data_IF_435546503525
#
_entry.id   IF_435546503525
#
_cell.length_a   1.000
_cell.length_b   1.000
_cell.length_c   1.000
_cell.angle_alpha   90.00
_cell.angle_beta   90.00
_cell.angle_gamma   90.00
#
_symmetry.space_group_name_H-M   'P 1'
#
loop_
_entity.id
_entity.type
_entity.pdbx_description
1 polymer ?
#
# COMPACT_ATOMS: atom_id res chain seq x y z
N UNK A 1 4.92 9.92 -19.82
CA UNK A 1 4.93 10.76 -18.52
C UNK A 1 6.42 11.08 -18.04
N UNK A 2 6.43 12.24 -17.43
CA UNK A 2 7.92 12.76 -16.63
C UNK A 2 7.71 11.78 -15.26
N UNK A 3 8.66 11.27 -14.80
CA UNK A 3 8.80 10.01 -13.42
C UNK A 3 8.19 11.42 -12.38
N UNK A 4 7.68 11.00 -11.60
CA UNK A 4 6.84 11.36 -10.49
C UNK A 4 7.40 10.90 -9.27
N UNK A 5 7.70 11.89 -8.53
CA UNK A 5 8.52 12.10 -7.08
C UNK A 5 9.56 10.50 -7.17
N UNK A 6 10.12 10.38 -7.94
CA UNK A 6 11.26 9.29 -8.39
C UNK A 6 12.24 9.27 -7.33
N UNK A 7 12.64 10.82 -6.97
CA UNK A 7 13.59 10.69 -6.07
C UNK A 7 13.40 10.42 -4.67
N UNK A 8 13.85 8.76 -4.65
CA UNK A 8 13.61 8.12 -3.16
C UNK A 8 14.41 8.90 -1.95
N UNK A 9 15.49 9.30 -2.13
CA UNK A 9 16.24 10.20 -0.79
C UNK A 9 15.24 11.41 -0.91
N UNK A 10 14.13 11.57 -0.89
CA UNK A 10 13.73 13.01 -0.41
C UNK A 10 12.13 12.46 0.20
N UNK A 11 11.64 12.59 1.81
CA UNK A 11 10.17 12.74 1.87
C UNK A 11 8.83 13.46 0.51
N UNK A 12 8.47 12.15 1.26
CA UNK A 12 6.87 12.97 0.32
C UNK A 12 6.02 12.44 0.85
N UNK A 13 4.82 13.75 1.31
CA UNK A 13 3.70 13.20 1.95
C UNK A 13 2.33 13.97 0.67
N UNK A 14 1.12 13.11 0.21
CA UNK A 14 0.31 13.03 -0.46
C UNK A 14 -0.90 12.95 0.20
N UNK A 15 -1.86 14.02 0.34
CA UNK A 15 -3.33 13.63 0.82
C UNK A 15 -3.78 13.28 -0.81
N UNK A 16 -4.39 12.26 -0.55
CA UNK A 16 -5.16 11.88 -1.94
C UNK A 16 -6.42 11.92 -2.26
N UNK A 17 -6.94 12.49 -0.98
CA UNK A 17 -8.05 13.29 -1.53
C UNK A 17 -8.27 14.86 -2.20
N UNK A 18 -7.15 15.41 -2.12
CA UNK A 18 -7.22 16.33 -2.57
C UNK A 18 -6.68 16.36 -4.12
N UNK A 19 -6.36 15.08 -4.80
CA UNK A 19 -5.77 14.92 -5.71
C UNK A 19 -7.21 14.40 -6.91
N UNK A 20 -7.04 14.87 -7.94
CA UNK A 20 -7.87 14.56 -9.12
C UNK A 20 -7.86 12.95 -9.92
N UNK A 21 -8.89 12.69 -9.95
CA UNK A 21 -8.64 11.20 -10.75
C UNK A 21 -8.68 11.27 -11.69
N UNK A 22 -7.59 10.39 -12.82
CA UNK A 22 -6.36 10.41 -13.62
C UNK A 22 -7.60 9.11 -14.36
N UNK A 23 -8.18 9.45 -15.88
CA UNK A 23 -8.54 7.68 -16.46
C UNK A 23 -7.49 7.44 -16.42
N UNK A 24 -7.34 6.00 -16.63
CA UNK A 24 -6.33 4.31 -17.34
C UNK A 24 -6.72 4.14 -18.42
N UNK A 25 -5.59 3.56 -19.56
CA UNK A 25 -6.15 3.69 -20.78
C UNK A 25 -7.28 2.36 -20.37
N UNK A 26 -7.66 1.18 -19.70
CA UNK A 26 -8.89 0.58 -19.36
C UNK A 26 -10.03 1.10 -18.98
N UNK A 27 -11.34 1.65 -19.63
CA UNK A 27 -12.34 2.09 -19.51
C UNK A 27 -13.10 1.87 -17.80
N UNK A 28 -13.59 3.01 -17.25
CA UNK A 28 -13.89 2.19 -15.83
C UNK A 28 -12.92 2.48 -15.06
N UNK A 29 -11.69 2.53 -14.97
CA UNK A 29 -10.62 2.54 -14.16
C UNK A 29 -9.89 3.88 -13.90
N UNK A 30 -9.39 4.56 -12.81
CA UNK A 30 -9.16 5.84 -12.25
C UNK A 30 -8.29 5.61 -11.75
N UNK A 31 -7.16 6.60 -11.87
CA UNK A 31 -5.75 6.29 -10.68
C UNK A 31 -5.34 7.70 -10.66
N UNK A 32 -5.47 7.64 -8.94
CA UNK A 32 -4.22 8.78 -8.43
C UNK A 32 -2.82 8.10 -8.66
N UNK A 33 -1.46 8.45 -9.42
CA UNK A 33 -0.55 8.08 -8.92
C UNK A 33 0.32 9.07 -8.10
N UNK A 34 0.81 8.60 -7.04
CA UNK A 34 1.91 9.04 -6.38
C UNK A 34 3.03 9.21 -6.06
N UNK A 35 3.66 7.63 -6.88
CA UNK A 35 5.30 7.55 -7.46
C UNK A 35 5.05 7.37 -8.43
N UNK A 36 5.95 7.13 -9.72
CA UNK A 36 6.76 6.89 -10.83
C UNK A 36 7.81 7.08 -11.29
N UNK A 37 8.44 5.71 -11.42
CA UNK A 37 9.71 5.83 -11.62
C UNK A 37 9.61 5.22 -12.83
N UNK A 38 10.58 5.52 -14.21
CA UNK A 38 10.41 4.85 -15.57
C UNK A 38 9.12 5.09 -16.02
N UNK A 39 9.00 4.65 -17.26
CA UNK A 39 7.52 4.00 -18.06
C UNK A 39 6.14 4.49 -17.11
N UNK A 40 4.98 4.80 -17.51
CA UNK A 40 3.76 5.35 -17.22
C UNK A 40 3.15 3.86 -16.53
N UNK A 41 3.19 2.97 -17.80
CA UNK A 41 2.78 1.57 -17.93
C UNK A 41 3.30 -0.02 -17.25
N UNK A 42 4.74 0.24 -17.61
CA UNK A 42 5.71 -0.79 -17.72
C UNK A 42 6.83 -0.12 -15.94
N UNK A 43 6.65 1.14 -15.71
CA UNK A 43 7.41 1.40 -14.67
C UNK A 43 7.08 0.63 -13.40
N UNK A 44 7.91 1.63 -12.26
CA UNK A 44 7.15 1.34 -10.77
C UNK A 44 6.40 2.44 -10.37
N UNK A 45 5.24 2.20 -9.48
CA UNK A 45 4.04 2.68 -9.64
C UNK A 45 3.88 2.58 -7.93
N UNK A 46 3.09 3.49 -7.63
CA UNK A 46 2.26 3.82 -6.32
C UNK A 46 1.14 4.54 -7.13
N UNK A 47 0.06 4.16 -6.27
CA UNK A 47 -1.42 4.39 -6.96
C UNK A 47 -2.17 4.22 -5.93
N UNK A 48 -3.62 4.59 -6.43
CA UNK A 48 -5.08 4.61 -5.50
C UNK A 48 -5.81 4.64 -7.07
N UNK A 49 -6.05 3.50 -7.14
CA UNK A 49 -7.14 2.93 -8.36
C UNK A 49 -8.23 2.71 -7.55
N UNK A 50 -9.55 2.94 -8.75
CA UNK A 50 -10.98 2.66 -8.36
C UNK A 50 -11.15 1.94 -9.73
N UNK A 51 -12.01 1.22 -8.98
CA UNK A 51 -12.83 0.91 -10.53
C UNK A 51 -14.18 0.99 -10.59
N UNK A 52 -14.89 1.74 -11.34
CA UNK A 52 -15.89 1.74 -11.43
C UNK A 52 -17.06 0.32 -11.72
N UNK A 53 -18.47 -0.10 -11.59
CA UNK A 53 -19.14 -0.98 -11.20
C UNK A 53 -19.23 -1.92 -12.38
N UNK A 54 -18.60 -3.26 -12.59
CA UNK A 54 -18.60 -4.09 -13.90
C UNK A 54 -17.82 -3.44 -14.87
N UNK A 55 -16.60 -3.23 -14.04
CA UNK A 55 -15.27 -2.44 -14.44
C UNK A 55 -14.10 -3.79 -14.58
N UNK A 56 -13.55 -4.07 -14.99
CA UNK A 56 -12.13 -4.44 -15.26
C UNK A 56 -10.65 -4.11 -16.20
N UNK A 57 -9.69 -5.13 -15.41
CA UNK A 57 -8.25 -5.12 -16.67
C UNK A 57 -8.45 -6.21 -17.54
N UNK A 58 -8.06 -6.19 -18.98
CA UNK A 58 -7.73 -7.55 -19.29
C UNK A 58 -6.50 -7.78 -18.60
N UNK A 59 -6.49 -9.47 -19.10
CA UNK A 59 -5.62 -10.19 -18.62
C UNK A 59 -4.00 -9.73 -18.56
N UNK A 60 -3.20 -9.67 -17.84
CA UNK A 60 -1.66 -9.58 -17.79
C UNK A 60 -0.77 -10.02 -16.68
N UNK A 61 0.64 -9.90 -17.45
CA UNK A 61 1.36 -10.27 -16.53
C UNK A 61 1.93 -9.23 -15.41
N UNK A 62 2.96 -9.39 -14.54
CA UNK A 62 2.95 -8.83 -13.67
C UNK A 62 4.77 -8.84 -13.87
N UNK A 63 5.36 -8.70 -14.55
CA UNK A 63 6.92 -9.09 -14.32
C UNK A 63 8.26 -8.70 -13.26
N UNK A 64 7.58 -7.44 -12.68
CA UNK A 64 8.44 -7.51 -11.12
C UNK A 64 7.12 -7.52 -10.02
N UNK A 65 6.27 -7.96 -9.87
CA UNK A 65 4.96 -8.45 -9.00
C UNK A 65 4.58 -6.89 -8.75
N UNK A 66 3.49 -7.46 -8.25
CA UNK A 66 2.25 -6.62 -7.37
C UNK A 66 2.18 -6.62 -6.16
N UNK A 67 1.68 -5.72 -5.73
CA UNK A 67 0.84 -5.25 -4.09
C UNK A 67 -0.20 -4.72 -4.44
N UNK A 68 -1.36 -5.60 -4.09
CA UNK A 68 -2.89 -4.48 -3.77
C UNK A 68 -3.92 -5.28 -2.65
N UNK A 69 -3.82 -3.86 -1.68
CA UNK A 69 -4.40 -3.92 -0.68
C UNK A 69 -6.27 -2.74 -1.03
N UNK A 70 -6.73 -3.90 -0.65
CA UNK A 70 -8.57 -3.43 -1.09
C UNK A 70 -8.73 -2.28 -0.03
N UNK A 71 -9.46 -1.72 -0.24
CA UNK A 71 -9.15 -0.70 0.76
C UNK A 71 -11.26 -0.58 0.79
N UNK A 72 -11.80 -0.36 -0.58
CA UNK A 72 -12.99 -0.44 -0.15
C UNK A 72 -13.69 -1.18 -1.56
N UNK A 73 -15.27 -1.67 -1.11
CA UNK A 73 -15.75 -2.73 -1.94
C UNK A 73 -15.07 -3.95 -2.13
N UNK A 74 -14.81 -4.77 -3.49
CA UNK A 74 -14.53 -5.77 -3.81
C UNK A 74 -13.89 -5.95 -5.02
N UNK A 75 -12.84 -6.49 -4.87
CA UNK A 75 -11.80 -6.80 -6.43
C UNK A 75 -11.84 -8.18 -6.12
N UNK A 76 -11.70 -8.57 -7.52
CA UNK A 76 -12.12 -10.64 -7.79
C UNK A 76 -11.34 -10.56 -9.39
N UNK A 77 -10.45 -11.80 -9.12
CA UNK A 77 -9.85 -12.27 -10.58
C UNK A 77 -10.63 -13.96 -10.19
N UNK A 78 -9.82 -14.79 -11.71
CA UNK A 78 -10.22 -15.71 -11.74
C UNK A 78 -10.38 -16.47 -11.24
N UNK A 79 -8.97 -16.67 -9.90
CA UNK A 79 -8.96 -17.13 -8.46
C UNK A 79 -9.75 -16.94 -7.33
N UNK A 80 -10.52 -15.86 -6.96
CA UNK A 80 -11.55 -15.60 -6.56
C UNK A 80 -12.27 -14.19 -5.91
N UNK A 81 -12.89 -13.87 -5.32
CA UNK A 81 -12.72 -12.56 -4.70
C UNK A 81 -12.51 -11.69 -3.39
N UNK A 82 -11.78 -11.00 -3.66
CA UNK A 82 -11.06 -9.80 -2.14
C UNK A 82 -12.04 -8.96 -1.90
N UNK A 83 -12.47 -8.77 -0.27
CA UNK A 83 -13.56 -7.58 -0.28
C UNK A 83 -12.23 -6.82 0.32
N UNK A 84 -12.89 -5.75 0.70
CA UNK A 84 -11.71 -4.36 1.75
C UNK A 84 -11.26 -5.05 2.73
N UNK A 85 -10.13 -5.00 2.83
CA UNK A 85 -9.25 -5.66 4.28
C UNK A 85 -8.28 -6.81 3.30
N UNK A 86 -8.65 -6.96 2.19
CA UNK A 86 -7.57 -8.20 1.65
C UNK A 86 -6.35 -7.41 1.20
N UNK A 87 -5.23 -8.26 1.36
CA UNK A 87 -3.94 -8.01 0.96
C UNK A 87 -3.57 -8.75 -0.30
N UNK A 88 -3.21 -8.78 -1.23
CA UNK A 88 -2.46 -9.66 -2.22
C UNK A 88 -1.33 -9.32 -2.40
N UNK A 89 -0.34 -10.18 -2.55
CA UNK A 89 1.07 -10.27 -2.88
C UNK A 89 1.12 -11.26 -4.26
N UNK A 90 1.41 -10.49 -5.35
CA UNK A 90 1.91 -11.62 -6.77
C UNK A 90 3.20 -10.94 -7.05
N UNK A 91 4.06 -12.33 -6.86
CA UNK A 91 5.35 -12.47 -7.06
C UNK A 91 5.27 -12.02 -9.26
N UNK A 92 6.96 -12.00 -9.10
CA UNK A 92 7.06 -12.57 -10.64
C UNK A 92 6.74 -13.65 -11.50
N UNK A 93 6.12 -13.19 -12.79
CA UNK A 93 5.62 -13.98 -13.30
C UNK A 93 3.87 -14.41 -13.45
N UNK A 94 3.68 -13.75 -11.83
CA UNK A 94 2.35 -13.98 -12.10
C UNK A 94 1.64 -13.13 -13.14
N UNK A 95 0.07 -14.14 -13.36
CA UNK A 95 -1.11 -13.24 -14.27
C UNK A 95 -2.42 -13.39 -13.71
N UNK A 96 -3.00 -12.60 -14.15
CA UNK A 96 -4.20 -12.43 -13.56
C UNK A 96 -5.31 -11.69 -14.60
N UNK A 97 -6.89 -11.38 -14.58
CA UNK A 97 -7.48 -10.69 -14.98
C UNK A 97 -8.60 -10.12 -14.09
N UNK A 98 -8.33 -8.97 -13.51
CA UNK A 98 -9.00 -8.54 -12.27
C UNK A 98 -10.59 -7.63 -13.18
N UNK A 99 -11.10 -7.95 -12.19
CA UNK A 99 -12.60 -7.35 -12.33
C UNK A 99 -12.98 -6.71 -11.16
N UNK A 100 -15.02 -6.18 -10.81
CA UNK A 100 -15.41 -6.30 -9.98
C UNK A 100 -16.54 -5.98 -10.62
N UNK A 101 -17.57 -6.37 -9.37
CA UNK A 101 -18.90 -6.47 -9.94
C UNK A 101 -19.58 -4.86 -9.28
N UNK A 102 -19.49 -4.70 -8.11
CA UNK A 102 -20.12 -3.35 -8.07
C UNK A 102 -19.17 -2.41 -7.23
N UNK A 103 -17.92 -2.23 -7.89
CA UNK A 103 -16.76 -1.19 -7.57
C UNK A 103 -15.54 -1.18 -6.94
N UNK A 104 -14.58 -1.14 -6.78
CA UNK A 104 -13.90 -1.32 -5.82
C UNK A 104 -12.60 -0.10 -5.63
N UNK A 105 -11.94 0.53 -4.52
CA UNK A 105 -10.68 1.08 -4.50
C UNK A 105 -9.56 0.40 -3.91
N UNK A 106 -8.92 0.38 -4.63
CA UNK A 106 -7.73 -0.22 -4.08
C UNK A 106 -5.58 0.72 -3.93
N UNK A 107 -5.40 0.31 -2.92
CA UNK A 107 -3.77 1.20 -3.27
C UNK A 107 -3.00 -0.12 -3.50
N UNK A 108 -2.42 0.43 -4.89
CA UNK A 108 -1.71 -0.26 -5.60
C UNK A 108 0.01 -0.10 -5.70
N UNK A 109 0.74 -1.37 -5.62
CA UNK A 109 2.04 -0.65 -5.66
C UNK A 109 2.51 -1.67 -7.17
N UNK A 110 2.63 -1.23 -8.35
CA UNK A 110 3.36 -2.16 -9.54
C UNK A 110 5.07 -1.93 -9.78
N UNK A 111 5.71 -3.55 -9.94
CA UNK A 111 6.78 -3.46 -9.85
C UNK A 111 7.41 -2.89 -8.72
N UNK A 112 7.08 -3.73 -7.66
CA UNK A 112 7.68 -3.23 -6.29
C UNK A 112 7.59 -5.14 -5.33
N UNK A 113 7.29 -5.86 -5.90
CA UNK A 113 7.80 -7.22 -5.41
C UNK A 113 7.80 -8.19 -6.00
N UNK A 114 9.24 -7.98 -6.59
CA UNK A 114 9.98 -8.25 -7.65
C UNK A 114 10.84 -9.78 -6.81
N UNK A 115 10.74 -10.89 -7.80
CA UNK A 115 11.78 -11.79 -7.06
C UNK A 115 10.52 -13.39 -7.65
N UNK A 116 11.33 -14.51 -8.56
CA UNK A 116 10.44 -15.26 -8.63
C UNK A 116 10.28 -15.94 -7.36
N UNK A 117 11.20 -16.63 -6.39
CA UNK A 117 10.88 -17.11 -5.26
C UNK A 117 10.34 -15.90 -4.64
N UNK A 118 9.51 -15.59 -4.50
CA UNK A 118 8.57 -14.98 -3.41
C UNK A 118 7.53 -15.38 -3.54
N UNK A 119 6.72 -15.45 -2.23
CA UNK A 119 5.32 -16.37 -2.08
C UNK A 119 4.29 -15.43 -2.78
N UNK A 120 3.17 -16.06 -3.27
CA UNK A 120 1.99 -15.62 -4.01
C UNK A 120 1.06 -15.45 -2.29
N UNK A 121 0.65 -14.38 -2.16
CA UNK A 121 -0.22 -14.52 -0.95
C UNK A 121 -1.81 -13.90 -1.10
N UNK A 122 -2.69 -14.29 -0.57
CA UNK A 122 -3.82 -13.88 -0.51
C UNK A 122 -4.60 -13.73 0.98
N UNK A 123 -4.39 -12.57 1.69
CA UNK A 123 -4.21 -12.56 2.67
C UNK A 123 -5.49 -11.75 3.20
N UNK A 124 -6.54 -12.38 4.20
CA UNK A 124 -7.84 -11.53 4.30
C UNK A 124 -7.31 -11.22 5.61
N UNK A 125 -7.26 -9.94 6.24
CA UNK A 125 -6.84 -9.06 7.36
C UNK A 125 -7.79 -8.79 8.36
N UNK A 126 -9.02 -9.34 8.31
CA UNK A 126 -10.40 -9.13 8.92
C UNK A 126 -10.18 -10.01 9.82
N UNK A 127 -9.62 -11.20 9.29
CA UNK A 127 -9.30 -12.37 10.33
C UNK A 127 -8.78 -11.87 11.76
N UNK A 128 -9.03 -12.05 13.05
CA UNK A 128 -8.65 -11.62 13.93
C UNK A 128 -7.37 -12.15 14.58
N UNK A 129 -6.95 -13.36 14.21
CA UNK A 129 -6.46 -14.33 14.22
C UNK A 129 -4.89 -13.92 13.62
N UNK A 130 -4.99 -13.49 13.33
CA UNK A 130 -3.69 -12.79 11.91
C UNK A 130 -3.22 -11.48 12.91
N UNK A 131 -3.56 -10.92 13.81
CA UNK A 131 -3.57 -9.73 14.54
C UNK A 131 -2.46 -10.17 16.04
N UNK A 132 -1.52 -9.35 16.05
CA UNK A 132 -0.55 -9.49 17.47
C UNK A 132 -0.52 -8.24 17.92
N UNK A 133 -0.39 -8.13 19.12
CA UNK A 133 -0.27 -6.95 19.97
C UNK A 133 0.93 -7.04 20.51
N UNK A 134 1.80 -5.66 19.84
CA UNK A 134 3.02 -5.40 20.03
C UNK A 134 3.37 -4.52 21.43
N UNK A 135 2.93 -3.92 21.79
CA UNK A 135 2.70 -3.09 22.58
C UNK A 135 1.60 -2.50 23.07
N UNK A 136 1.60 -1.63 24.33
CA UNK A 136 -0.10 -1.01 24.66
C UNK A 136 -0.41 -0.26 23.70
N UNK A 137 -1.95 -0.82 22.93
CA UNK A 137 -2.30 0.42 22.08
C UNK A 137 -1.90 0.19 20.83
N UNK A 138 -0.98 -0.70 20.46
CA UNK A 138 -0.57 -1.03 19.00
C UNK A 138 -0.63 -2.80 18.82
N UNK A 139 -1.48 -3.03 17.29
CA UNK A 139 -1.89 -4.40 16.97
C UNK A 139 -0.92 -4.29 15.66
N UNK A 140 -0.33 -5.39 15.54
CA UNK A 140 -0.26 -5.75 13.41
C UNK A 140 -0.21 -6.56 13.10
N UNK A 141 -0.65 -6.60 11.44
CA UNK A 141 -0.86 -8.06 10.86
C UNK A 141 0.46 -7.85 10.35
N UNK A 142 1.54 -8.78 10.03
CA UNK A 142 2.45 -9.19 9.21
C UNK A 142 1.97 -9.97 8.30
N UNK A 143 2.59 -9.12 6.66
CA UNK A 143 2.06 -9.10 5.44
C UNK A 143 2.83 -9.76 4.94
N UNK A 144 3.94 -9.58 4.67
CA UNK A 144 5.53 -10.24 4.26
C UNK A 144 6.46 -9.92 5.40
N UNK A 145 7.24 -11.06 5.71
CA UNK A 145 7.98 -10.82 6.82
C UNK A 145 8.73 -11.95 6.61
N UNK A 146 9.47 -11.90 5.52
CA UNK A 146 10.35 -13.17 4.61
C UNK A 146 11.85 -13.36 5.06
N UNK A 147 12.39 -14.55 5.51
CA UNK A 147 14.51 -14.28 5.87
C UNK A 147 14.73 -14.22 4.62
N UNK A 148 16.05 -13.22 4.22
CA UNK A 148 17.11 -12.78 2.93
C UNK A 148 16.34 -11.40 2.60
N UNK A 149 14.84 -11.09 2.84
CA UNK A 149 14.32 -10.26 1.97
C UNK A 149 14.37 -9.03 3.19
N UNK A 150 14.99 -7.77 2.70
CA UNK A 150 15.18 -6.58 3.53
C UNK A 150 13.82 -6.01 4.09
N UNK A 151 12.45 -5.50 2.23
CA UNK A 151 11.42 -5.55 3.60
C UNK A 151 10.57 -6.33 4.28
N UNK A 152 10.06 -5.50 4.92
CA UNK A 152 8.37 -5.63 5.74
C UNK A 152 7.68 -4.98 5.39
N UNK A 153 6.27 -5.85 5.32
CA UNK A 153 4.70 -5.27 5.11
C UNK A 153 3.73 -5.63 5.79
N UNK A 154 3.67 -5.20 6.37
CA UNK A 154 2.31 -4.98 7.49
C UNK A 154 0.92 -4.11 7.92
N UNK A 155 0.10 -4.25 8.13
CA UNK A 155 -0.36 -3.33 8.64
C UNK A 155 -0.84 -3.18 9.93
N UNK A 156 -0.90 -2.27 10.48
CA UNK A 156 -0.29 -1.31 12.34
C UNK A 156 -2.13 -0.79 12.34
N UNK A 157 -2.60 -1.56 13.17
CA UNK A 157 -3.51 -0.88 14.18
C UNK A 157 -3.72 -0.13 15.20
N UNK A 158 -3.64 1.31 15.22
CA UNK A 158 -2.98 2.23 16.83
C UNK A 158 -4.43 2.27 17.51
N UNK A 159 -4.85 1.99 18.77
CA UNK A 159 -5.83 2.15 19.50
C UNK A 159 -5.76 4.31 19.50
N UNK A 160 -6.56 4.88 20.00
CA UNK A 160 -6.89 6.13 20.78
C UNK A 160 -6.05 6.59 21.34
N UNK A 161 -5.50 7.29 21.40
CA UNK A 161 -4.40 7.89 22.37
C UNK A 161 -2.73 7.24 22.08
N UNK A 162 -2.86 6.38 21.19
CA UNK A 162 -1.40 5.80 21.45
C UNK A 162 0.24 6.65 20.86
N UNK A 163 0.59 6.59 21.37
CA UNK A 163 2.19 6.85 20.65
C UNK A 163 3.32 6.11 20.71
N UNK A 164 3.51 6.42 19.47
CA UNK A 164 4.80 5.46 19.03
C UNK A 164 5.91 5.95 19.16
N UNK A 165 6.83 5.31 20.22
CA UNK A 165 8.06 5.46 20.09
C UNK A 165 9.14 5.82 19.34
N UNK A 166 10.06 7.35 19.63
CA UNK A 166 10.50 7.77 18.28
C UNK A 166 11.39 6.24 18.08
N UNK A 167 11.35 6.51 16.66
CA UNK A 167 12.17 5.58 15.81
C UNK A 167 13.21 5.99 14.31
N UNK A 168 14.10 5.39 13.89
CA UNK A 168 14.84 5.91 12.64
C UNK A 168 14.21 4.56 11.38
N UNK A 169 14.52 5.08 10.51
CA UNK A 169 13.62 4.33 9.36
C UNK A 169 14.94 3.71 8.57
N UNK A 170 15.06 2.73 8.86
CA UNK A 170 16.51 1.64 8.43
C UNK A 170 15.96 0.93 7.33
N UNK A 171 16.69 1.39 5.84
CA UNK A 171 15.97 1.09 4.70
C UNK A 171 14.82 1.61 4.37
N UNK A 172 14.22 3.30 5.54
CA UNK A 172 13.29 4.08 4.69
C UNK A 172 12.00 3.15 5.16
N UNK A 173 10.73 3.88 5.21
CA UNK A 173 9.31 3.54 5.76
C UNK A 173 8.33 4.48 4.52
N UNK A 174 7.44 3.62 4.11
CA UNK A 174 6.16 3.98 3.51
C UNK A 174 5.12 4.11 4.56
N UNK A 175 4.31 5.05 4.86
CA UNK A 175 2.51 4.44 4.57
C UNK A 175 1.61 4.82 4.46
N UNK A 176 0.95 4.37 4.24
CA UNK A 176 -0.46 4.83 3.84
C UNK A 176 -1.78 4.76 4.65
N UNK A 177 -1.99 5.93 5.37
CA UNK A 177 -3.50 5.92 6.44
C UNK A 177 -4.62 4.89 5.36
N UNK A 178 -4.62 3.93 6.02
CA UNK A 178 -6.15 3.05 5.46
C UNK A 178 -7.38 4.15 6.78
N UNK A 179 -7.37 4.01 7.49
CA UNK A 179 -8.15 4.73 7.98
C UNK A 179 -8.09 5.48 9.08
N UNK A 180 -9.15 6.40 9.70
CA UNK A 180 -8.56 7.58 11.16
C UNK A 180 -7.49 8.28 10.50
N UNK A 181 -6.33 8.76 11.79
CA UNK A 181 -5.78 9.82 11.45
C UNK A 181 -4.71 9.73 12.09
N UNK A 182 -3.27 9.72 11.80
CA UNK A 182 -1.81 9.97 12.29
C UNK A 182 -1.12 11.02 12.22
N UNK A 183 -0.88 11.64 13.74
CA UNK A 183 0.10 12.61 13.57
C UNK A 183 1.66 12.27 13.99
N UNK A 184 2.33 13.38 13.97
CA UNK A 184 3.98 13.35 14.14
C UNK A 184 4.50 14.85 14.00
N UNK A 185 5.13 15.04 14.77
CA UNK A 185 6.07 16.94 14.89
C UNK A 185 6.06 17.76 13.62
N UNK A 186 5.83 17.07 12.29
CA UNK A 186 5.59 17.66 11.00
C UNK A 186 4.01 17.44 10.66
N UNK A 187 3.11 16.88 10.95
CA UNK A 187 1.71 17.27 10.53
C UNK A 187 0.86 16.30 11.03
N UNK A 188 -0.47 16.58 10.44
CA UNK A 188 -1.49 15.30 10.55
C UNK A 188 -2.23 14.88 9.80
N UNK A 189 -2.23 13.25 8.92
CA UNK A 189 -2.33 12.77 8.27
C UNK A 189 -3.66 11.87 8.37
N UNK A 190 -4.89 12.20 8.07
CA UNK A 190 -5.75 11.46 7.24
C UNK A 190 -5.92 10.61 6.79
N UNK A 191 -6.89 9.43 6.98
CA UNK A 191 -7.29 8.80 6.22
C UNK A 191 -7.05 8.90 4.24
N UNK A 192 -6.58 8.19 3.53
CA UNK A 192 -5.94 8.44 1.83
C UNK A 192 -4.67 8.98 1.97
N UNK A 193 -4.31 9.30 3.37
CA UNK A 193 -2.49 10.08 2.86
C UNK A 193 -1.84 8.88 2.60
N UNK A 194 -1.09 9.23 1.70
CA UNK A 194 0.30 8.80 1.48
C UNK A 194 1.12 9.16 1.93
N UNK A 195 2.40 8.50 2.62
CA UNK A 195 4.16 8.98 3.31
C UNK A 195 4.88 8.26 2.84
N UNK A 196 5.99 8.92 2.52
CA UNK A 196 7.51 7.85 2.32
C UNK A 196 8.72 8.68 2.86
N UNK A 197 9.10 8.02 3.78
CA UNK A 197 10.46 8.88 4.60
C UNK A 197 11.48 7.66 4.40
N UNK A 198 12.53 8.72 3.48
CA UNK A 198 13.70 8.28 2.95
C UNK A 198 14.78 7.14 3.93
N UNK A 199 15.76 6.55 3.82
CA UNK A 199 16.14 5.88 5.21
C UNK A 199 17.30 6.70 6.00
N UNK A 200 17.11 6.38 7.18
CA UNK A 200 17.93 6.91 8.20
C UNK A 200 17.02 8.08 8.86
N UNK A 201 15.74 8.65 7.74
CA UNK A 201 14.60 9.74 8.65
C UNK A 201 14.55 9.07 10.11
N UNK A 202 13.63 10.00 10.76
CA UNK A 202 13.25 9.43 11.93
C UNK A 202 11.76 10.35 12.64
N UNK A 203 11.07 10.00 13.20
CA UNK A 203 10.11 10.79 13.76
C UNK A 203 9.50 9.89 14.66
N UNK A 204 8.41 10.74 15.70
CA UNK A 204 7.50 9.57 16.60
C UNK A 204 6.47 9.95 16.26
N UNK A 205 5.46 9.60 15.93
CA UNK A 205 4.45 9.48 15.44
C UNK A 205 3.19 9.19 16.87
N UNK A 206 2.25 9.67 16.82
CA UNK A 206 0.96 9.06 17.76
C UNK A 206 -0.85 9.37 16.66
N UNK A 207 -1.38 8.89 17.49
CA UNK A 207 -2.75 9.42 17.23
C UNK A 207 -3.84 9.40 18.11
N UNK A 208 -5.21 10.15 18.14
CA UNK A 208 -5.77 11.16 19.26
C UNK A 208 -6.81 9.87 19.17
N UNK A 209 -7.25 9.64 17.89
CA UNK A 209 -9.04 9.05 17.64
C UNK A 209 -8.89 7.73 17.23
N UNK A 210 -7.12 6.86 16.81
CA UNK A 210 -6.86 5.67 16.09
C UNK A 210 -6.99 5.24 14.64
N UNK A 211 -6.22 4.80 14.47
CA UNK A 211 -5.33 4.46 13.08
C UNK A 211 -5.29 2.98 12.33
N UNK A 212 -5.21 3.10 11.41
CA UNK A 212 -5.18 1.76 11.00
C UNK A 212 -3.95 1.98 9.47
N UNK A 213 -2.84 1.71 9.33
CA UNK A 213 -2.11 1.95 8.47
C UNK A 213 -1.47 0.94 7.64
N UNK A 214 -1.24 0.74 6.08
CA UNK A 214 -0.62 0.04 5.71
C UNK A 214 1.39 0.27 5.81
N UNK A 215 2.08 -0.36 6.20
CA UNK A 215 3.11 0.38 6.72
C UNK A 215 4.47 -1.24 5.72
N UNK A 216 4.96 -0.17 4.76
CA UNK A 216 6.41 -1.08 4.14
C UNK A 216 7.71 -0.74 4.57
N UNK A 217 8.87 -1.17 5.02
CA UNK A 217 10.15 -1.09 5.69
C UNK A 217 10.79 -1.62 4.76
N UNK A 218 12.49 -0.77 4.92
CA UNK A 218 13.24 -1.43 4.20
C UNK A 218 13.37 -1.63 2.54
N UNK A 219 12.82 -1.43 1.86
CA UNK A 219 12.60 -0.75 0.55
C UNK A 219 13.02 0.16 -0.40
N UNK A 220 13.70 0.78 0.37
CA UNK A 220 14.30 2.32 0.51
C UNK A 220 15.71 2.39 0.16
N UNK A 221 16.76 1.35 0.86
CA UNK A 221 17.68 1.59 1.42
C UNK A 221 18.33 1.12 -0.64
N UNK A 222 19.42 1.37 -0.13
CA UNK A 222 20.53 1.57 -1.83
C UNK A 222 20.97 0.00 -1.73
#
# INVERSE_FOLDING_TARGET
MPSLHADRSKPVVIDTNQMEWQASPAPGVWRKRLELVGDAEKGMVTSVVRFDPGCGFPAHDHPLGEEVLVLDGVFADEFGEYPAGTMTLLPTGSRHEPVTADGCTLFVKLCQYAGEDRPMRRTDTRNPDGWRQTYAGREVFDLFDEPGWPEKIRLSRLAPGTEVPHHVHEGGEEVFVVSGELADEHGRYRAGTWMRFPDGSSHRPWTESGCLLYVKTGHLGS
#
